data_IF_896116326519
#
_entry.id   IF_896116326519
#
_cell.length_a   1.000
_cell.length_b   1.000
_cell.length_c   1.000
_cell.angle_alpha   90.00
_cell.angle_beta   90.00
_cell.angle_gamma   90.00
#
_symmetry.space_group_name_H-M   'P 1'
#
loop_
_entity.id
_entity.type
_entity.pdbx_description
1 polymer ?
#
# COMPACT_ATOMS: atom_id res chain seq x y z
N UNK A 1 7.75 -11.84 21.74
CA UNK A 1 7.74 -10.50 21.47
C UNK A 1 7.37 -10.89 20.04
N UNK A 2 5.98 -10.90 19.56
CA UNK A 2 5.48 -11.02 18.35
C UNK A 2 4.17 -10.19 17.70
N UNK A 3 3.66 -9.15 19.04
CA UNK A 3 2.75 -7.80 18.80
C UNK A 3 2.98 -7.00 18.40
N UNK A 4 4.52 -6.13 18.60
CA UNK A 4 4.94 -5.19 18.10
C UNK A 4 5.18 -4.65 16.87
N UNK A 5 5.91 -6.08 16.04
CA UNK A 5 5.99 -5.49 14.39
C UNK A 5 4.49 -5.52 13.95
N UNK A 6 3.57 -6.52 14.39
CA UNK A 6 2.16 -6.18 13.36
C UNK A 6 1.53 -5.72 13.88
N UNK A 7 1.54 -4.96 14.76
CA UNK A 7 1.13 -3.63 15.21
C UNK A 7 1.88 -2.29 14.55
N UNK A 8 2.78 -2.25 14.36
CA UNK A 8 3.76 -1.27 13.04
C UNK A 8 3.36 -1.59 11.89
N UNK A 9 3.66 -2.88 11.90
CA UNK A 9 3.38 -2.93 9.98
C UNK A 9 1.40 -1.58 9.57
N UNK A 10 0.69 -2.02 10.35
CA UNK A 10 -0.61 -1.82 9.82
C UNK A 10 -0.47 0.04 9.76
N UNK A 11 -0.04 0.19 11.31
CA UNK A 11 0.22 1.89 11.39
C UNK A 11 1.12 2.10 10.04
N UNK A 12 1.99 1.84 9.75
CA UNK A 12 2.25 2.27 8.70
C UNK A 12 1.75 2.04 7.02
N UNK A 13 0.99 1.06 7.11
CA UNK A 13 0.22 0.89 5.87
C UNK A 13 -1.11 2.04 6.00
N UNK A 14 -1.41 2.10 7.22
CA UNK A 14 -2.17 3.95 7.37
C UNK A 14 -2.01 4.89 7.28
N UNK A 15 -0.61 4.71 7.05
CA UNK A 15 0.06 6.25 7.04
C UNK A 15 0.13 6.26 5.15
N UNK A 16 0.59 5.22 4.46
CA UNK A 16 0.47 5.23 3.35
C UNK A 16 -0.95 5.35 2.65
N UNK A 17 -2.16 5.02 3.10
CA UNK A 17 -3.08 4.93 2.91
C UNK A 17 -3.80 6.45 3.20
N UNK A 18 -3.58 6.97 3.92
CA UNK A 18 -3.79 8.50 3.94
C UNK A 18 -2.97 9.26 3.34
N UNK A 19 -1.63 8.88 2.93
CA UNK A 19 -1.33 10.12 1.89
C UNK A 19 -1.64 9.51 0.12
N UNK A 20 -2.06 8.42 -0.34
CA UNK A 20 -2.73 7.86 -1.22
C UNK A 20 -4.10 8.98 -1.18
N UNK A 21 -5.19 8.92 -0.12
CA UNK A 21 -5.93 9.42 0.04
C UNK A 21 -6.17 11.17 -0.01
N UNK A 22 -4.79 11.67 0.40
CA UNK A 22 -4.79 13.10 -0.10
C UNK A 22 -4.61 13.19 -1.81
N UNK A 23 -4.08 12.06 -2.51
CA UNK A 23 -3.99 12.41 -3.36
C UNK A 23 -5.02 12.07 -4.82
N UNK A 24 -5.96 11.87 -3.89
CA UNK A 24 -7.33 11.57 -4.72
C UNK A 24 -7.93 10.09 -4.15
N UNK A 25 -6.97 9.18 -4.25
CA UNK A 25 -7.33 7.50 -4.69
C UNK A 25 -7.72 6.86 -3.63
N UNK A 26 -8.79 5.90 -4.05
CA UNK A 26 -9.80 5.27 -3.11
C UNK A 26 -8.62 4.10 -2.78
N UNK A 27 -8.37 3.83 -1.39
CA UNK A 27 -8.07 2.81 -0.53
C UNK A 27 -8.33 2.65 0.66
N UNK A 28 -7.79 1.26 0.73
CA UNK A 28 -8.61 0.66 1.94
C UNK A 28 -7.82 -0.65 2.85
N UNK A 29 -7.37 -0.22 3.95
CA UNK A 29 -6.11 -1.59 4.50
C UNK A 29 -7.18 -2.59 4.80
N UNK A 30 -7.02 -3.96 4.50
CA UNK A 30 -8.08 -4.85 4.95
C UNK A 30 -7.00 -6.02 5.61
N UNK A 31 -7.47 -6.99 5.57
CA UNK A 31 -6.46 -8.58 5.88
C UNK A 31 -6.86 -8.65 7.46
N UNK A 32 -6.24 -9.58 7.61
CA UNK A 32 -5.75 -9.54 9.35
C UNK A 32 -4.80 -8.86 9.94
N UNK A 33 -4.81 -8.46 11.76
CA UNK A 33 -4.09 -8.32 12.30
C UNK A 33 -3.07 -8.64 12.44
N UNK A 34 -2.25 -10.28 11.98
CA UNK A 34 -0.88 -10.61 11.21
C UNK A 34 -0.56 -10.03 10.53
N UNK A 35 -1.31 -9.77 9.13
CA UNK A 35 -1.50 -9.39 7.63
C UNK A 35 -2.13 -8.58 7.32
N UNK A 36 -1.96 -7.76 7.85
CA UNK A 36 -2.72 -6.34 7.09
C UNK A 36 -1.64 -5.83 5.74
N UNK A 37 -3.04 -5.37 5.06
CA UNK A 37 -2.15 -4.87 3.52
C UNK A 37 -3.41 -3.76 2.73
N UNK A 38 -2.78 -3.09 2.18
CA UNK A 38 -3.06 -1.81 1.51
C UNK A 38 -3.68 -2.06 0.11
N UNK A 39 -4.95 -2.03 0.80
CA UNK A 39 -5.50 -2.70 -1.18
C UNK A 39 -5.80 -1.23 -1.54
N UNK A 40 -5.22 -0.78 -3.01
CA UNK A 40 -5.23 0.35 -3.88
C UNK A 40 -6.38 0.07 -5.43
N UNK A 41 -7.16 1.30 -4.97
CA UNK A 41 -7.79 1.11 -6.14
C UNK A 41 -7.62 2.35 -7.26
N UNK A 42 -7.41 2.09 -8.28
CA UNK A 42 -7.37 3.10 -9.43
C UNK A 42 -8.51 4.06 -9.90
N UNK A 43 -9.24 5.28 -8.82
CA UNK A 43 -10.30 5.98 -9.49
C UNK A 43 -10.83 5.71 -11.14
N UNK A 44 -9.75 6.24 -11.86
CA UNK A 44 -10.16 6.34 -13.33
C UNK A 44 -10.10 4.96 -13.97
N UNK A 45 -9.60 3.52 -13.65
CA UNK A 45 -10.17 2.23 -13.94
C UNK A 45 -10.37 1.19 -12.91
N UNK A 46 -11.15 0.91 -12.48
CA UNK A 46 -11.74 0.22 -11.43
C UNK A 46 -10.74 -1.52 -11.33
N UNK A 47 -10.85 -1.97 -12.62
CA UNK A 47 -9.81 -2.88 -13.14
C UNK A 47 -7.80 -3.04 -12.34
N UNK A 48 -7.80 -1.95 -12.82
CA UNK A 48 -6.51 -1.50 -11.96
C UNK A 48 -6.18 -1.14 -10.40
N UNK A 49 -6.51 -2.33 -9.45
CA UNK A 49 -6.30 -1.99 -8.44
C UNK A 49 -5.36 -3.05 -8.06
N UNK A 50 -4.06 -3.27 -7.15
CA UNK A 50 -3.25 -4.12 -6.47
C UNK A 50 -3.67 -3.48 -4.78
N UNK A 51 -2.58 -4.60 -4.09
CA UNK A 51 -2.30 -4.99 -2.90
C UNK A 51 -0.94 -4.62 -2.73
N UNK A 52 -0.43 -3.70 -1.31
CA UNK A 52 0.21 -3.14 -0.70
C UNK A 52 0.25 -3.97 1.08
N UNK A 53 1.79 -4.82 0.97
CA UNK A 53 2.23 -5.58 1.94
C UNK A 53 3.20 -4.22 3.14
N UNK A 54 3.39 -4.82 4.11
CA UNK A 54 4.57 -3.84 4.98
C UNK A 54 5.10 -4.78 5.60
N UNK A 55 6.69 -5.39 5.24
CA UNK A 55 7.50 -6.70 5.65
C UNK A 55 8.55 -5.92 5.98
N UNK A 56 9.18 -6.69 6.74
CA UNK A 56 11.04 -6.46 6.88
C UNK A 56 11.35 -5.02 7.29
N UNK A 57 10.38 -3.99 7.59
CA UNK A 57 10.71 -2.73 7.69
C UNK A 57 10.47 -1.73 6.07
N UNK A 58 9.56 -2.57 5.05
CA UNK A 58 9.06 -1.59 3.77
C UNK A 58 8.24 -2.49 3.11
N UNK A 59 7.37 -1.07 2.35
CA UNK A 59 6.29 -1.43 1.89
C UNK A 59 7.31 -2.31 0.16
N UNK A 60 6.22 -3.18 0.16
CA UNK A 60 6.16 -4.30 -1.01
C UNK A 60 4.36 -4.36 -1.33
N UNK A 61 4.68 -4.85 -2.34
CA UNK A 61 3.77 -5.23 -3.53
C UNK A 61 3.51 -6.81 -2.82
N UNK A 62 2.17 -7.01 -2.34
CA UNK A 62 1.69 -8.45 -2.03
C UNK A 62 2.01 -9.50 -3.09
N UNK A 63 2.29 -9.63 -4.28
CA UNK A 63 2.37 -10.48 -5.09
C UNK A 63 4.10 -10.22 -5.48
N UNK A 64 4.74 -9.34 -5.25
CA UNK A 64 6.06 -8.43 -6.25
C UNK A 64 6.90 -8.00 -5.41
N UNK A 65 7.42 -7.03 -5.66
CA UNK A 65 8.67 -6.60 -5.82
C UNK A 65 8.66 -5.48 -4.37
N UNK A 66 9.94 -5.07 -3.77
CA UNK A 66 9.90 -3.81 -2.71
C UNK A 66 9.56 -2.42 -3.43
N UNK A 67 8.67 -1.86 -2.61
CA UNK A 67 8.59 -0.08 -2.98
C UNK A 67 9.82 0.44 -2.41
N UNK A 68 10.14 0.12 -1.17
CA UNK A 68 10.72 1.02 -0.34
C UNK A 68 9.94 1.52 1.05
N UNK A 69 10.67 1.86 1.84
CA UNK A 69 9.91 2.18 3.01
C UNK A 69 9.51 4.08 3.24
N UNK A 70 10.14 4.33 2.32
CA UNK A 70 9.42 6.06 2.44
C UNK A 70 8.27 6.26 1.74
N UNK A 71 7.14 6.88 2.54
CA UNK A 71 5.64 6.97 2.97
C UNK A 71 5.49 7.64 1.50
N UNK A 72 5.78 9.30 0.62
CA UNK A 72 5.34 10.20 -0.21
C UNK A 72 6.34 9.66 -1.52
N UNK A 73 7.41 8.92 -1.15
CA UNK A 73 8.13 7.94 -2.76
C UNK A 73 7.46 6.76 -3.20
N UNK A 74 6.99 6.11 -1.85
CA UNK A 74 6.19 4.49 -2.59
C UNK A 74 4.62 5.07 -2.91
N UNK A 75 4.08 5.76 -2.21
CA UNK A 75 2.75 6.85 -2.86
C UNK A 75 3.15 7.01 -4.33
N UNK A 76 3.99 7.86 -4.94
CA UNK A 76 4.17 8.34 -6.41
C UNK A 76 4.48 6.58 -6.77
N UNK A 77 5.71 5.92 -6.55
CA UNK A 77 5.95 4.85 -7.26
C UNK A 77 4.74 4.06 -7.90
N UNK A 78 3.39 3.78 -6.70
CA UNK A 78 2.26 3.05 -6.64
C UNK A 78 1.22 3.82 -7.87
N UNK A 79 1.65 4.86 -7.95
CA UNK A 79 0.70 6.33 -8.63
C UNK A 79 0.95 6.05 -9.89
N UNK A 80 2.42 6.02 -10.14
CA UNK A 80 2.71 5.61 -11.29
C UNK A 80 2.37 4.36 -11.89
N UNK A 81 2.69 3.42 -11.73
CA UNK A 81 2.47 2.03 -11.64
C UNK A 81 1.38 1.89 -12.18
N UNK A 82 0.19 1.78 -11.51
CA UNK A 82 -1.18 1.97 -11.61
C UNK A 82 -2.24 3.10 -12.60
N UNK A 83 -0.88 3.58 -13.05
CA UNK A 83 -2.00 4.64 -14.38
C UNK A 83 -1.19 4.75 -15.66
N UNK A 84 -0.11 3.94 -15.56
CA UNK A 84 0.80 3.29 -16.43
C UNK A 84 0.34 1.69 -17.40
N UNK A 85 -0.25 0.77 -15.71
CA UNK A 85 -0.69 -0.17 -16.49
C UNK A 85 -2.05 -0.39 -17.38
N UNK A 86 -2.53 0.62 -17.32
CA UNK A 86 -3.94 0.95 -18.10
C UNK A 86 -3.89 1.66 -19.83
N UNK A 87 -2.60 1.86 -19.72
CA UNK A 87 -2.31 2.11 -21.62
C UNK A 87 -2.05 0.81 -22.57
#
# INVERSE_FOLDING_TARGET
>A
METDATVDARGRLEELQAELAKRGWATGVRGSARRPVLHVCNPADHGLNDSVAFENGMFCWYWGPELGDDVPAVADLILHILREAGS
#
